data_IF_209791013341
#
_entry.id   IF_209791013341
#
_cell.length_a   1.000
_cell.length_b   1.000
_cell.length_c   1.000
_cell.angle_alpha   90.00
_cell.angle_beta   90.00
_cell.angle_gamma   90.00
#
_symmetry.space_group_name_H-M   'P 1'
#
loop_
_entity.id
_entity.type
_entity.pdbx_description
1 polymer ?
#
# COMPACT_ATOMS: atom_id res chain seq x y z
N UNK A 1 -18.13 8.21 10.47
CA UNK A 1 -17.78 6.99 9.08
C UNK A 1 -16.46 7.77 9.67
N UNK A 2 -15.22 6.49 9.47
CA UNK A 2 -13.60 7.11 9.29
C UNK A 2 -13.38 7.05 8.32
N UNK A 3 -12.16 8.09 8.43
CA UNK A 3 -11.36 8.64 6.76
C UNK A 3 -11.35 7.70 6.31
N UNK A 4 -10.70 7.56 5.02
CA UNK A 4 -10.39 6.65 3.89
C UNK A 4 -9.08 7.10 3.59
N UNK A 5 -8.24 6.52 3.47
CA UNK A 5 -6.91 6.86 2.96
C UNK A 5 -6.00 5.83 2.25
N UNK A 6 -6.60 6.41 0.90
CA UNK A 6 -5.37 5.24 -0.29
C UNK A 6 -4.04 5.84 0.16
N UNK A 7 -3.01 4.93 -0.03
CA UNK A 7 -1.63 5.32 0.29
C UNK A 7 -1.10 4.53 -0.59
N UNK A 8 -0.07 5.11 -1.40
CA UNK A 8 0.93 5.02 -2.57
C UNK A 8 2.12 4.41 -1.60
N UNK A 9 1.69 2.79 -1.58
CA UNK A 9 2.45 1.49 -0.87
C UNK A 9 3.47 0.41 -1.46
N UNK A 10 4.92 0.76 -1.12
CA UNK A 10 6.07 0.15 -2.19
C UNK A 10 6.59 -0.57 -0.74
N UNK A 11 6.09 -1.10 0.09
CA UNK A 11 6.50 -2.02 1.07
C UNK A 11 7.56 -2.03 1.78
N UNK A 12 9.12 -0.59 1.53
CA UNK A 12 9.46 0.00 2.04
C UNK A 12 9.85 0.79 3.33
N UNK A 13 10.40 0.38 4.28
CA UNK A 13 10.45 0.83 5.84
C UNK A 13 9.90 2.10 6.30
N UNK A 14 9.75 3.09 5.53
CA UNK A 14 8.79 4.35 5.23
C UNK A 14 7.52 4.18 5.21
N UNK A 15 6.80 3.25 3.75
CA UNK A 15 5.60 3.57 3.62
C UNK A 15 4.97 2.64 4.63
N UNK A 16 5.61 1.36 5.32
CA UNK A 16 5.41 0.97 6.40
C UNK A 16 5.29 1.36 7.83
N UNK A 17 5.65 1.73 7.97
CA UNK A 17 5.71 2.95 9.15
C UNK A 17 4.62 3.75 8.95
N UNK A 18 4.34 4.29 8.12
CA UNK A 18 3.95 5.15 7.72
C UNK A 18 1.99 4.59 7.82
N UNK A 19 1.88 3.23 7.55
CA UNK A 19 0.38 2.64 8.05
C UNK A 19 -0.34 2.64 9.51
N UNK A 20 0.52 2.14 10.40
CA UNK A 20 -0.23 2.66 11.60
C UNK A 20 -0.14 3.91 12.14
N UNK A 21 1.17 4.57 11.99
CA UNK A 21 1.00 6.11 12.45
C UNK A 21 -0.25 6.93 11.63
N UNK A 22 -0.57 6.58 10.54
CA UNK A 22 -1.57 6.99 9.42
C UNK A 22 -3.40 6.89 10.59
N UNK A 23 -3.33 5.13 11.02
CA UNK A 23 -4.73 4.67 11.34
C UNK A 23 -4.50 5.22 12.87
N UNK A 24 -3.36 5.54 13.99
CA UNK A 24 -3.19 6.00 14.98
C UNK A 24 -3.79 7.53 14.84
N UNK A 25 -3.07 8.65 14.06
CA UNK A 25 -3.38 10.13 14.00
C UNK A 25 -4.39 10.33 13.47
N UNK A 26 -4.76 9.45 12.48
CA UNK A 26 -6.43 10.54 11.77
C UNK A 26 -7.72 9.47 12.18
N UNK A 27 -7.69 8.39 13.01
CA UNK A 27 -8.33 7.40 13.36
C UNK A 27 -9.29 6.65 11.80
N UNK A 28 -7.91 5.86 10.82
CA UNK A 28 -8.43 6.21 9.24
C UNK A 28 -8.46 4.72 8.91
N UNK A 29 -9.18 4.39 8.44
CA UNK A 29 -9.02 3.04 7.44
C UNK A 29 -7.95 3.18 6.13
N UNK A 30 -6.84 2.32 6.13
CA UNK A 30 -5.79 2.49 4.99
C UNK A 30 -5.89 1.19 4.21
N UNK A 31 -6.16 1.79 2.63
CA UNK A 31 -5.97 1.15 1.72
C UNK A 31 -4.66 1.47 0.35
N UNK A 32 -4.01 0.19 1.27
CA UNK A 32 -2.21 0.43 0.20
C UNK A 32 -2.95 -0.10 -1.06
N UNK A 33 -1.88 0.66 -2.11
CA UNK A 33 -1.98 0.49 -3.59
C UNK A 33 -0.44 0.67 -3.75
N UNK A 34 -0.31 -0.47 -4.58
CA UNK A 34 1.05 -0.42 -5.24
C UNK A 34 0.52 -0.63 -6.67
N UNK A 35 1.51 -0.22 -7.31
CA UNK A 35 1.66 -0.46 -8.96
C UNK A 35 2.84 -0.95 -9.43
N UNK A 36 3.33 -2.36 -9.80
CA UNK A 36 4.66 -2.03 -10.68
C UNK A 36 4.83 -1.85 -12.04
N UNK A 37 5.95 -1.39 -11.98
CA UNK A 37 6.13 -0.32 -13.48
C UNK A 37 7.78 -0.88 -13.65
N UNK A 38 7.82 -2.67 -13.00
CA UNK A 38 9.00 -3.49 -13.45
C UNK A 38 10.16 -3.86 -12.76
N UNK A 39 9.72 -2.78 -11.41
CA UNK A 39 10.56 -3.67 -9.45
C UNK A 39 9.91 -3.46 -8.72
N UNK A 40 8.39 -3.69 -8.81
CA UNK A 40 7.66 -4.40 -7.53
C UNK A 40 8.26 -5.59 -6.52
N UNK A 41 8.39 -5.33 -5.47
CA UNK A 41 8.40 -7.00 -4.80
C UNK A 41 6.97 -8.13 -5.15
N UNK A 42 7.48 -8.98 -4.76
CA UNK A 42 6.34 -10.27 -5.16
C UNK A 42 4.81 -9.55 -4.79
N UNK A 43 3.72 -9.33 -5.15
CA UNK A 43 3.04 -9.22 -4.75
C UNK A 43 2.01 -9.38 -3.13
N UNK A 44 2.57 -11.29 -2.73
CA UNK A 44 2.30 -11.95 -1.94
C UNK A 44 2.71 -11.37 -0.62
N UNK A 45 4.14 -11.04 -1.03
CA UNK A 45 4.76 -10.41 0.27
C UNK A 45 4.14 -9.25 0.58
N UNK A 46 4.53 -8.19 -0.25
CA UNK A 46 4.19 -7.07 -0.05
C UNK A 46 2.79 -6.66 0.40
N UNK A 47 1.57 -7.20 0.33
CA UNK A 47 -0.13 -7.38 0.25
C UNK A 47 -0.11 -8.48 1.66
N UNK A 48 0.88 -9.25 1.93
CA UNK A 48 0.70 -9.88 3.62
C UNK A 48 1.38 -8.34 4.63
N UNK A 49 2.08 -8.25 4.25
CA UNK A 49 2.99 -6.88 5.11
C UNK A 49 1.98 -5.89 5.19
N UNK A 50 1.37 -5.44 3.91
CA UNK A 50 0.27 -3.88 4.13
C UNK A 50 -0.70 -4.77 5.36
N UNK A 51 -1.12 -5.71 5.22
CA UNK A 51 -2.14 -6.64 6.21
C UNK A 51 -2.03 -6.34 7.89
N UNK A 52 -0.94 -6.81 7.77
CA UNK A 52 0.20 -6.78 9.49
C UNK A 52 0.40 -5.61 9.89
N UNK A 53 0.67 -4.49 9.17
CA UNK A 53 0.54 -3.30 9.57
C UNK A 53 -0.91 -2.59 9.92
N UNK A 54 -2.05 -3.30 9.54
CA UNK A 54 -3.51 -3.05 9.50
C UNK A 54 -4.05 -1.77 8.97
N UNK A 55 -3.66 -2.29 7.23
CA UNK A 55 -4.24 -1.87 5.89
C UNK A 55 -5.44 -2.91 5.97
N UNK A 56 -6.42 -2.00 5.71
CA UNK A 56 -7.92 -2.59 5.37
C UNK A 56 -8.01 -3.27 4.14
N UNK A 57 -7.47 -2.53 3.17
CA UNK A 57 -7.86 -3.38 1.68
C UNK A 57 -6.01 -3.25 1.04
N UNK A 58 -5.68 -3.97 0.05
CA UNK A 58 -5.02 -4.10 -0.36
C UNK A 58 -5.17 -4.16 -2.01
N UNK A 59 -4.24 -3.06 -3.15
CA UNK A 59 -4.54 -3.56 -4.43
C UNK A 59 -3.09 -3.33 -4.85
N UNK A 60 -2.99 -4.22 -5.70
CA UNK A 60 -1.62 -4.38 -6.93
C UNK A 60 -2.05 -4.03 -8.34
N UNK A 61 -1.71 -3.10 -8.81
CA UNK A 61 -2.07 -3.22 -10.23
C UNK A 61 -0.49 -3.21 -11.08
N UNK A 62 -0.20 -3.78 -12.02
CA UNK A 62 0.45 -3.99 -13.20
C UNK A 62 0.60 -3.07 -14.35
N UNK A 63 1.30 -2.06 -14.50
CA UNK A 63 1.66 -0.76 -15.18
C UNK A 63 2.56 -1.27 -15.97
N UNK A 64 3.58 -1.65 -16.35
CA UNK A 64 4.53 -1.68 -16.92
C UNK A 64 4.08 -1.52 -18.16
N UNK A 65 3.48 -2.39 -19.41
CA UNK A 65 2.81 -1.70 -20.32
C UNK A 65 1.98 -0.36 -20.49
N UNK A 66 1.67 0.51 -19.62
CA UNK A 66 1.00 1.60 -19.56
C UNK A 66 2.37 2.83 -19.50
N UNK A 67 3.01 2.34 -18.41
CA UNK A 67 4.64 2.99 -17.91
C UNK A 67 5.56 2.79 -19.82
N UNK A 68 5.24 2.32 -20.10
CA UNK A 68 6.34 2.36 -21.18
C UNK A 68 6.12 2.43 -22.56
N UNK A 69 4.75 3.21 -22.65
CA UNK A 69 4.00 3.87 -23.71
C UNK A 69 4.17 5.03 -23.82
#
# INVERSE_FOLDING_TARGET
>A
MKKKIVLAYSGGLDTSAIIPWLIETYDAEIIAYCSDLGNAPDEDFIGKRAFELGAKEFIFEDLKDLYTK
#
